data_IF_491094640356
#
_entry.id   IF_491094640356
#
_cell.length_a   1.000
_cell.length_b   1.000
_cell.length_c   1.000
_cell.angle_alpha   90.00
_cell.angle_beta   90.00
_cell.angle_gamma   90.00
#
_symmetry.space_group_name_H-M   'P 1'
#
loop_
_entity.id
_entity.type
_entity.pdbx_description
1 polymer ?
#
# COMPACT_ATOMS: atom_id res chain seq x y z
N UNK A 1 3.57 -10.63 11.29
CA UNK A 1 3.03 -11.65 10.86
C UNK A 1 2.06 -11.84 13.00
N UNK A 2 0.67 -11.40 13.35
CA UNK A 2 0.60 -11.52 14.32
C UNK A 2 -0.78 -12.99 14.92
N UNK A 3 -0.26 -13.69 15.93
CA UNK A 3 -0.80 -14.45 16.00
C UNK A 3 -2.11 -13.93 17.14
N UNK A 4 -3.21 -14.59 17.18
CA UNK A 4 -4.85 -13.99 18.13
C UNK A 4 -5.16 -15.75 18.87
N UNK A 5 -5.41 -15.96 19.49
CA UNK A 5 -5.63 -17.21 20.18
C UNK A 5 -6.95 -17.15 20.34
N UNK A 6 -7.58 -17.75 19.58
CA UNK A 6 -9.54 -17.86 19.22
C UNK A 6 -10.01 -19.22 19.79
N UNK A 7 -9.73 -19.72 20.93
CA UNK A 7 -10.82 -20.71 21.49
C UNK A 7 -9.63 -21.59 21.41
N UNK A 8 -9.86 -22.84 20.22
CA UNK A 8 -9.19 -24.13 19.72
C UNK A 8 -8.42 -24.01 18.73
N UNK A 9 -7.86 -23.31 18.40
CA UNK A 9 -6.81 -22.63 17.45
C UNK A 9 -6.32 -21.43 17.28
N UNK A 10 -5.90 -20.79 16.44
CA UNK A 10 -5.29 -19.71 15.95
C UNK A 10 -5.85 -18.73 14.79
N UNK A 11 -5.93 -17.55 15.06
CA UNK A 11 -6.10 -16.69 13.67
C UNK A 11 -4.49 -16.01 13.44
N UNK A 12 -4.67 -15.97 12.46
CA UNK A 12 -3.51 -15.06 11.94
C UNK A 12 -3.41 -13.90 10.81
N UNK A 13 -3.03 -12.87 11.48
CA UNK A 13 -3.13 -11.31 10.88
C UNK A 13 -1.65 -11.41 9.92
N UNK A 14 -2.14 -11.71 8.64
CA UNK A 14 -0.91 -11.56 7.69
C UNK A 14 -0.14 -13.28 8.00
N UNK A 15 0.34 -13.09 6.75
CA UNK A 15 1.26 -14.56 6.62
C UNK A 15 2.62 -15.07 6.50
N UNK A 16 2.99 -13.77 6.00
CA UNK A 16 4.24 -13.49 5.68
C UNK A 16 4.93 -14.35 4.01
N UNK A 17 5.84 -14.28 3.07
CA UNK A 17 5.93 -14.47 1.94
C UNK A 17 6.14 -15.79 1.83
N UNK A 18 6.19 -16.68 0.67
CA UNK A 18 5.91 -18.04 0.85
C UNK A 18 7.53 -18.32 0.17
N UNK A 19 8.67 -18.41 1.09
CA UNK A 19 9.63 -18.76 0.74
C UNK A 19 10.10 -19.99 1.78
N UNK A 20 10.83 -20.83 2.21
CA UNK A 20 11.39 -22.18 2.93
C UNK A 20 11.95 -21.15 4.37
N UNK A 21 12.68 -20.03 4.43
CA UNK A 21 12.85 -19.08 5.30
C UNK A 21 11.79 -18.32 5.96
N UNK A 22 10.84 -18.24 4.98
CA UNK A 22 9.79 -17.46 5.95
C UNK A 22 8.68 -18.26 6.10
N UNK A 23 8.67 -20.01 6.23
CA UNK A 23 7.93 -20.78 6.45
C UNK A 23 8.44 -21.25 7.98
N UNK A 24 9.81 -21.31 7.64
CA UNK A 24 10.46 -21.83 8.82
C UNK A 24 10.59 -20.60 10.31
N UNK A 25 10.66 -19.60 10.07
CA UNK A 25 10.38 -18.62 10.92
C UNK A 25 9.11 -18.40 11.53
N UNK A 26 7.91 -18.57 10.84
CA UNK A 26 6.80 -18.87 11.47
C UNK A 26 6.49 -20.19 11.68
N UNK A 27 6.73 -21.25 11.12
CA UNK A 27 6.54 -22.50 12.41
C UNK A 27 7.34 -22.59 13.76
N UNK A 28 8.49 -21.99 13.46
CA UNK A 28 9.63 -21.73 14.65
C UNK A 28 8.71 -20.44 16.00
N UNK A 29 8.42 -19.37 15.26
CA UNK A 29 7.37 -18.81 15.85
C UNK A 29 6.17 -19.66 16.74
N UNK A 30 5.31 -19.75 16.25
CA UNK A 30 4.54 -21.07 16.37
C UNK A 30 4.77 -21.83 17.70
N UNK A 31 5.87 -22.75 17.03
CA UNK A 31 6.06 -23.58 17.92
C UNK A 31 7.03 -23.17 19.82
N UNK A 32 6.91 -21.80 19.47
CA UNK A 32 7.15 -21.10 21.15
C UNK A 32 6.20 -21.10 21.47
N UNK A 33 5.02 -21.07 21.13
CA UNK A 33 3.68 -20.48 21.81
C UNK A 33 2.61 -22.20 22.12
N UNK A 34 3.80 -22.95 21.60
CA UNK A 34 3.10 -24.50 21.98
C UNK A 34 2.40 -25.00 20.31
N UNK A 35 1.92 -24.52 19.38
CA UNK A 35 1.32 -24.11 18.43
C UNK A 35 2.00 -25.17 17.39
N UNK A 36 0.94 -25.62 15.71
CA UNK A 36 1.62 -25.83 14.87
C UNK A 36 0.84 -25.11 13.54
N UNK A 37 1.20 -25.35 11.92
CA UNK A 37 0.31 -24.41 11.39
C UNK A 37 -1.22 -25.27 11.26
N UNK A 38 -0.98 -26.95 11.73
CA UNK A 38 -2.23 -27.47 11.99
C UNK A 38 -3.65 -26.74 12.40
N UNK A 39 -2.62 -25.78 13.87
CA UNK A 39 -3.72 -25.51 14.78
C UNK A 39 -4.50 -23.42 14.22
N UNK A 40 -3.83 -23.50 13.09
CA UNK A 40 -4.27 -21.94 12.48
C UNK A 40 -5.31 -22.42 11.69
N UNK A 41 -6.43 -21.95 11.69
CA UNK A 41 -7.51 -21.70 11.48
C UNK A 41 -8.05 -20.55 10.27
N UNK A 42 -7.22 -19.66 10.51
CA UNK A 42 -7.84 -18.65 9.72
C UNK A 42 -6.38 -17.50 9.31
N UNK A 43 -6.60 -17.07 8.01
CA UNK A 43 -5.52 -15.79 8.15
C UNK A 43 -6.54 -14.35 7.47
N UNK A 44 -6.37 -13.73 8.31
CA UNK A 44 -7.00 -12.50 8.08
C UNK A 44 -5.78 -11.60 7.26
N UNK A 45 -5.83 -11.64 6.31
CA UNK A 45 -4.63 -10.90 5.58
C UNK A 45 -5.21 -9.34 4.80
N UNK A 46 -4.07 -8.29 5.46
CA UNK A 46 -4.56 -6.57 5.48
C UNK A 46 -4.50 -6.34 3.69
N UNK A 47 -3.75 -6.79 3.54
CA UNK A 47 -3.23 -7.04 1.12
C UNK A 47 -2.86 -8.01 0.86
N UNK A 48 -2.43 -7.82 -0.55
CA UNK A 48 -2.05 -9.20 -1.84
C UNK A 48 -0.75 -8.95 -1.54
N UNK A 49 0.34 -8.04 -1.39
CA UNK A 49 1.73 -8.14 -1.31
C UNK A 49 1.96 -9.34 -0.74
N UNK A 50 3.07 -10.46 -1.72
CA UNK A 50 3.60 -11.34 -1.61
C UNK A 50 4.26 -11.57 -0.04
N UNK A 51 4.76 -10.71 0.83
CA UNK A 51 5.01 -11.12 2.10
C UNK A 51 4.37 -10.55 3.18
N UNK A 52 2.66 -10.83 2.80
CA UNK A 52 1.75 -10.81 3.67
C UNK A 52 0.66 -11.77 3.17
N UNK A 53 0.69 -12.02 1.92
CA UNK A 53 -0.28 -12.85 1.52
C UNK A 53 0.38 -14.47 0.92
N UNK A 54 1.42 -14.61 0.18
CA UNK A 54 1.68 -15.80 -0.41
C UNK A 54 1.81 -17.19 0.61
N UNK A 55 2.34 -16.83 1.74
CA UNK A 55 2.70 -18.22 2.60
C UNK A 55 0.86 -18.55 3.12
N UNK A 56 0.10 -17.85 3.17
CA UNK A 56 -1.60 -18.66 3.68
C UNK A 56 -1.87 -19.16 2.49
N UNK A 57 -1.32 -19.31 1.23
CA UNK A 57 -1.99 -19.88 -0.14
C UNK A 57 -1.43 -20.88 0.13
N UNK A 58 0.20 -21.04 0.63
CA UNK A 58 0.56 -22.27 0.62
C UNK A 58 0.30 -23.12 1.80
N UNK A 59 0.12 -22.84 2.61
CA UNK A 59 -0.55 -23.34 4.00
C UNK A 59 -1.62 -24.02 3.69
N UNK A 60 -2.64 -23.27 2.99
CA UNK A 60 -4.16 -23.51 2.65
C UNK A 60 -4.29 -25.23 1.86
N UNK A 61 -2.99 -25.09 1.05
CA UNK A 61 -2.92 -26.19 -0.13
C UNK A 61 -2.84 -27.44 1.03
N UNK A 62 -2.18 -27.30 1.59
CA UNK A 62 -1.40 -28.65 2.71
C UNK A 62 -2.12 -28.29 4.15
N UNK A 63 -3.12 -27.53 4.75
CA UNK A 63 -3.68 -27.79 5.80
C UNK A 63 -5.43 -27.44 6.05
N UNK A 64 -5.75 -26.46 4.69
CA UNK A 64 -7.16 -26.88 4.42
C UNK A 64 -7.15 -24.93 5.29
N UNK A 65 -6.31 -24.15 5.89
CA UNK A 65 -6.70 -23.17 6.61
C UNK A 65 -7.37 -22.14 5.52
N UNK A 66 -8.38 -21.31 5.90
CA UNK A 66 -8.74 -20.55 5.25
C UNK A 66 -8.39 -18.78 5.18
N UNK A 67 -9.00 -18.22 3.86
CA UNK A 67 -7.83 -16.90 3.95
C UNK A 67 -9.17 -16.11 3.64
N UNK A 68 -8.91 -14.92 3.95
CA UNK A 68 -9.86 -13.77 3.94
C UNK A 68 -8.85 -12.55 3.77
N UNK A 69 -9.25 -11.66 2.88
CA UNK A 69 -8.16 -10.62 2.57
C UNK A 69 -9.63 -9.41 1.74
N UNK A 70 -9.06 -7.68 1.88
CA UNK A 70 -9.77 -7.00 1.40
C UNK A 70 -10.51 -7.24 0.06
N UNK A 71 -11.60 -6.91 -0.35
CA UNK A 71 -12.33 -7.13 -1.37
C UNK A 71 -11.92 -6.36 -2.71
N UNK A 72 -11.47 -4.92 -2.48
CA UNK A 72 -10.98 -4.03 -3.08
C UNK A 72 -9.21 -4.64 -4.04
N UNK A 73 -8.73 -5.90 -3.28
CA UNK A 73 -7.94 -6.61 -3.87
C UNK A 73 -8.27 -7.26 -5.11
N UNK A 74 -9.26 -7.25 -5.05
CA UNK A 74 -9.83 -8.58 -5.89
C UNK A 74 -9.26 -8.03 -7.79
N UNK A 75 -9.48 -6.72 -8.29
CA UNK A 75 -8.68 -6.35 -9.66
C UNK A 75 -7.48 -6.61 -9.62
N UNK A 76 -6.20 -6.30 -8.89
CA UNK A 76 -4.95 -6.16 -8.73
C UNK A 76 -4.53 -7.73 -8.65
N UNK A 77 -5.26 -8.86 -7.59
CA UNK A 77 -5.02 -10.21 -7.41
C UNK A 77 -5.32 -10.76 -8.57
N UNK A 78 -6.75 -10.67 -9.64
CA UNK A 78 -7.31 -11.55 -10.70
C UNK A 78 -5.98 -10.81 -11.99
N UNK A 79 -5.19 -9.82 -12.01
CA UNK A 79 -4.32 -9.06 -13.23
C UNK A 79 -2.76 -10.08 -12.22
N UNK A 80 -2.61 -10.59 -11.25
CA UNK A 80 -1.25 -11.13 -10.88
C UNK A 80 -1.69 -12.53 -11.40
N UNK A 81 -3.04 -13.14 -10.78
CA UNK A 81 -3.47 -14.65 -11.23
C UNK A 81 -3.65 -15.05 -12.80
N UNK A 82 -3.98 -13.99 -13.11
CA UNK A 82 -3.87 -13.39 -14.74
C UNK A 82 -2.54 -13.79 -15.58
N UNK A 83 -1.22 -13.51 -14.88
CA UNK A 83 0.01 -12.92 -14.98
C UNK A 83 0.01 -11.68 -15.97
N UNK A 84 -0.71 -10.67 -15.68
CA UNK A 84 -0.74 -9.99 -16.42
C UNK A 84 0.09 -8.63 -15.68
N UNK A 85 1.51 -8.61 -16.08
CA UNK A 85 2.82 -7.67 -15.50
C UNK A 85 2.90 -6.06 -15.72
N UNK A 86 2.33 -5.52 -17.23
CA UNK A 86 2.13 -4.74 -17.99
C UNK A 86 1.84 -2.94 -17.71
N UNK A 87 0.88 -3.18 -16.02
CA UNK A 87 0.47 -2.04 -15.51
C UNK A 87 1.49 -1.18 -15.12
N UNK A 88 2.27 -1.27 -14.57
CA UNK A 88 3.71 -0.59 -14.28
C UNK A 88 4.47 -0.30 -15.18
N UNK A 89 4.30 -0.62 -16.09
CA UNK A 89 5.43 -0.20 -17.26
C UNK A 89 4.53 0.56 -18.28
N UNK A 90 3.08 0.64 -18.49
CA UNK A 90 1.91 1.64 -19.27
C UNK A 90 2.48 2.74 -18.65
N UNK A 91 2.32 2.59 -17.23
CA UNK A 91 2.30 3.95 -16.21
C UNK A 91 3.97 4.45 -16.06
N UNK A 92 4.79 4.40 -16.37
CA UNK A 92 6.03 4.55 -16.52
C UNK A 92 6.14 5.46 -17.97
N UNK A 93 5.74 4.81 -18.81
CA UNK A 93 5.47 5.25 -20.15
C UNK A 93 5.26 6.77 -19.81
N UNK A 94 3.68 6.64 -19.67
CA UNK A 94 2.35 7.52 -19.59
C UNK A 94 3.20 8.76 -18.47
N UNK A 95 3.73 8.61 -17.25
CA UNK A 95 4.66 9.57 -16.30
C UNK A 95 6.19 10.06 -17.25
N UNK A 96 6.30 9.87 -18.34
CA UNK A 96 7.54 10.32 -18.91
C UNK A 96 8.92 9.98 -18.75
N UNK A 97 8.97 8.71 -18.25
CA UNK A 97 9.94 7.28 -18.38
C UNK A 97 9.97 6.25 -18.87
N UNK A 98 9.77 6.24 -20.24
CA UNK A 98 9.77 5.28 -21.40
C UNK A 98 11.32 4.28 -20.92
N UNK A 99 12.39 5.12 -20.48
CA UNK A 99 13.76 4.41 -20.47
C UNK A 99 13.58 2.93 -18.83
N UNK A 100 13.15 4.14 -18.12
CA UNK A 100 12.79 2.96 -17.05
C UNK A 100 11.59 1.79 -17.14
N UNK A 101 10.50 1.95 -17.81
CA UNK A 101 9.58 1.44 -18.69
C UNK A 101 10.30 -0.19 -19.06
N UNK A 102 11.30 0.80 -20.06
CA UNK A 102 12.42 -0.52 -20.88
C UNK A 102 12.90 -1.59 -19.34
N UNK A 103 13.77 -0.94 -18.77
CA UNK A 103 14.54 -1.46 -18.01
C UNK A 103 13.65 -2.17 -16.85
N UNK A 104 11.99 -2.01 -16.30
CA UNK A 104 11.66 -2.43 -15.66
C UNK A 104 10.76 -3.50 -16.12
N UNK A 105 10.61 -3.28 -17.72
CA UNK A 105 10.03 -4.58 -18.76
C UNK A 105 11.19 -5.75 -18.72
N UNK A 106 12.47 -5.86 -18.60
CA UNK A 106 13.45 -6.82 -18.79
C UNK A 106 13.22 -6.87 -17.40
N UNK A 107 13.19 -6.58 -15.98
CA UNK A 107 13.06 -7.28 -14.57
C UNK A 107 11.54 -8.23 -14.39
N UNK A 108 10.42 -7.54 -15.40
CA UNK A 108 9.68 -8.27 -14.85
C UNK A 108 9.43 -9.90 -15.80
N UNK A 109 9.96 -9.77 -16.92
CA UNK A 109 10.36 -10.87 -17.87
C UNK A 109 11.16 -11.96 -17.49
N UNK A 110 12.07 -11.52 -16.59
CA UNK A 110 12.88 -11.81 -15.74
C UNK A 110 12.34 -12.95 -13.95
N UNK A 111 11.26 -12.59 -14.06
CA UNK A 111 10.11 -13.04 -12.90
C UNK A 111 10.01 -14.23 -13.28
N UNK A 112 10.29 -15.22 -12.96
CA UNK A 112 9.37 -16.98 -13.02
C UNK A 112 8.58 -16.78 -12.85
N UNK A 113 7.97 -18.19 -13.51
CA UNK A 113 6.08 -18.62 -13.15
C UNK A 113 6.50 -18.90 -11.47
N UNK A 114 7.13 -19.75 -11.22
CA UNK A 114 7.39 -20.39 -9.71
C UNK A 114 6.84 -18.81 -9.11
N UNK A 115 7.24 -17.88 -8.69
CA UNK A 115 7.29 -16.33 -8.19
C UNK A 115 6.11 -15.97 -8.01
N UNK A 116 4.65 -16.90 -9.10
CA UNK A 116 3.51 -16.14 -8.89
C UNK A 116 2.69 -17.67 -8.25
N UNK A 117 3.15 -18.52 -8.51
CA UNK A 117 2.49 -19.91 -8.24
C UNK A 117 1.25 -19.63 -6.93
N UNK A 118 1.90 -18.60 -5.91
CA UNK A 118 1.56 -19.14 -4.87
C UNK A 118 0.38 -17.27 -4.45
N UNK A 119 -0.33 -17.30 -5.75
CA UNK A 119 -1.31 -16.21 -5.47
C UNK A 119 -2.65 -16.96 -5.97
N UNK A 120 -3.07 -17.19 -5.42
CA UNK A 120 -4.99 -17.78 -5.50
C UNK A 120 -6.18 -16.61 -5.09
N UNK A 121 -7.63 -16.84 -5.48
CA UNK A 121 -8.19 -15.78 -4.90
C UNK A 121 -8.43 -16.77 -3.23
N UNK A 122 -8.90 -15.85 -2.65
CA UNK A 122 -9.24 -15.88 -0.91
C UNK A 122 -10.76 -16.98 -1.08
N UNK A 123 -10.67 -17.46 0.32
CA UNK A 123 -11.95 -17.84 0.73
C UNK A 123 -13.03 -16.93 0.88
N UNK A 124 -12.71 -15.76 1.09
CA UNK A 124 -13.73 -14.56 1.38
C UNK A 124 -12.62 -13.10 1.37
N UNK A 125 -13.71 -12.56 0.76
CA UNK A 125 -13.78 -10.97 0.09
C UNK A 125 -14.26 -10.34 1.66
N UNK A 126 -13.15 -9.52 2.04
CA UNK A 126 -14.04 -8.90 3.45
C UNK A 126 -14.37 -7.29 2.79
N UNK A 127 -14.81 -6.96 3.15
CA UNK A 127 -15.39 -5.73 3.35
C UNK A 127 -15.33 -4.98 4.58
N UNK A 128 -16.30 -3.43 4.64
CA UNK A 128 -16.06 -3.13 6.26
C UNK A 128 -17.32 -3.68 6.86
N UNK A 129 -16.88 -4.59 7.77
CA UNK A 129 -17.67 -5.64 9.00
C UNK A 129 -16.69 -5.91 10.29
N UNK A 130 -17.86 -6.01 11.43
CA UNK A 130 -17.38 -6.55 12.77
C UNK A 130 -17.24 -8.19 12.54
N UNK A 131 -15.91 -8.75 12.76
CA UNK A 131 -15.74 -10.08 12.68
C UNK A 131 -15.72 -10.71 14.01
N UNK A 132 -16.61 -11.27 14.11
CA UNK A 132 -16.57 -12.39 15.61
C UNK A 132 -16.06 -13.24 15.59
N UNK A 133 -14.90 -13.13 16.64
CA UNK A 133 -13.98 -14.71 16.88
C UNK A 133 -14.69 -15.12 18.29
N UNK A 134 -14.17 -15.75 18.75
CA UNK A 134 -14.62 -16.53 20.09
C UNK A 134 -14.48 -16.12 21.54
N UNK A 135 -13.71 -15.06 21.22
CA UNK A 135 -12.89 -14.26 22.83
C UNK A 135 -12.60 -12.56 21.97
N UNK A 136 -13.26 -12.13 21.34
CA UNK A 136 -13.37 -10.90 20.55
C UNK A 136 -14.06 -10.58 19.60
N UNK A 137 -14.07 -9.17 19.41
CA UNK A 137 -14.48 -8.99 17.90
C UNK A 137 -13.48 -7.93 17.47
N UNK A 138 -12.94 -8.27 16.11
CA UNK A 138 -12.41 -7.49 15.34
C UNK A 138 -12.66 -6.92 13.97
N UNK A 139 -12.94 -5.06 14.07
CA UNK A 139 -13.47 -4.72 13.06
C UNK A 139 -12.88 -4.64 11.96
N UNK A 140 -12.71 -4.93 10.96
CA UNK A 140 -12.49 -4.45 9.50
C UNK A 140 -12.37 -3.46 8.85
N UNK A 141 -11.54 -2.36 8.79
CA UNK A 141 -11.63 -1.27 8.34
C UNK A 141 -10.99 -1.23 6.78
N UNK A 142 -11.48 -0.99 5.76
CA UNK A 142 -10.95 -1.10 4.59
C UNK A 142 -10.40 0.68 4.67
N UNK A 143 -9.12 0.64 4.18
CA UNK A 143 -7.74 1.64 3.92
C UNK A 143 -7.10 1.60 3.14
N UNK A 144 -7.89 1.90 2.05
CA UNK A 144 -7.05 2.29 -0.01
C UNK A 144 -6.09 3.24 0.59
N UNK A 145 -4.74 2.97 -0.45
CA UNK A 145 -4.39 3.81 -0.71
C UNK A 145 -2.98 3.21 -0.72
N UNK A 146 -2.10 2.63 -0.22
CA UNK A 146 -1.02 1.47 -0.14
C UNK A 146 -1.08 0.80 -1.46
N UNK A 147 -2.25 -0.50 -1.08
CA UNK A 147 -3.11 -0.92 -2.12
C UNK A 147 -4.65 -0.31 -2.16
N UNK A 148 -5.27 -0.49 -3.04
CA UNK A 148 -6.30 -0.01 -3.13
C UNK A 148 -7.29 -1.43 -2.53
N UNK A 149 -6.82 -2.26 -1.78
CA UNK A 149 -7.74 -3.31 -1.02
C UNK A 149 -7.62 -3.97 0.77
N UNK A 150 -6.06 -2.01 0.96
CA UNK A 150 -6.02 -2.41 2.24
C UNK A 150 -6.91 -2.78 2.92
N UNK A 151 -6.66 -3.48 4.06
CA UNK A 151 -7.92 -3.63 5.42
C UNK A 151 -6.61 -3.65 6.73
N UNK A 152 -7.26 -2.52 7.80
CA UNK A 152 -6.94 -2.69 8.97
C UNK A 152 -7.95 -3.77 9.79
N UNK A 153 -7.21 -4.36 10.96
CA UNK A 153 -8.21 -4.74 11.97
C UNK A 153 -7.92 -4.20 13.26
N UNK A 154 -9.21 -3.56 13.95
CA UNK A 154 -9.14 -2.51 15.07
C UNK A 154 -9.89 -3.84 15.90
N UNK A 155 -8.98 -4.15 17.22
CA UNK A 155 -9.39 -4.60 18.73
C UNK A 155 -9.72 -3.10 19.33
N UNK A 156 -11.11 -3.19 19.57
CA UNK A 156 -11.18 -2.12 20.12
C UNK A 156 -11.14 -2.26 21.62
N UNK A 157 -11.52 -3.18 22.24
CA UNK A 157 -11.57 -3.66 23.97
C UNK A 157 -10.26 -3.85 24.18
N UNK A 158 -9.30 -4.23 23.65
CA UNK A 158 -7.80 -4.69 23.61
C UNK A 158 -7.41 -3.49 23.17
N UNK A 159 -7.82 -2.61 22.87
CA UNK A 159 -7.26 -1.44 22.22
C UNK A 159 -5.62 -1.33 21.12
N UNK A 160 -6.00 -2.47 20.10
CA UNK A 160 -5.28 -3.10 19.42
C UNK A 160 -5.74 -2.17 17.79
N UNK A 161 -4.65 -1.47 16.79
CA UNK A 161 -4.79 -1.61 16.18
C UNK A 161 -3.60 -2.33 14.75
N UNK A 162 -3.70 -3.62 14.28
CA UNK A 162 -3.70 -4.36 13.09
C UNK A 162 -3.03 -3.46 11.73
N UNK A 163 -2.22 -2.87 12.02
CA UNK A 163 -2.49 -1.69 10.74
C UNK A 163 -1.48 -2.29 9.49
N UNK A 164 -0.92 -3.64 9.34
CA UNK A 164 -0.37 -3.93 8.38
C UNK A 164 0.65 -2.82 7.33
N UNK A 165 0.29 -2.60 6.40
CA UNK A 165 1.36 -1.45 5.73
C UNK A 165 1.12 -0.06 5.38
N UNK A 166 -0.26 0.14 6.46
CA UNK A 166 -1.14 1.13 6.25
C UNK A 166 -0.46 2.53 7.08
N UNK A 167 -0.11 1.66 8.65
CA UNK A 167 0.91 3.01 9.48
C UNK A 167 2.20 1.81 9.58
N UNK A 168 3.08 2.23 9.61
CA UNK A 168 4.45 2.11 9.88
C UNK A 168 5.37 2.79 10.43
N UNK A 169 5.72 2.58 11.44
CA UNK A 169 6.69 3.41 12.72
C UNK A 169 7.87 3.98 11.90
N UNK A 170 8.71 3.55 10.97
CA UNK A 170 9.52 4.38 10.84
C UNK A 170 10.05 4.80 9.15
N UNK A 171 9.24 3.84 8.06
CA UNK A 171 9.18 4.17 7.13
C UNK A 171 7.84 4.75 6.41
N UNK A 172 7.52 5.64 5.75
CA UNK A 172 5.85 5.26 4.63
C UNK A 172 5.83 4.46 3.91
N UNK A 173 4.86 4.12 3.63
CA UNK A 173 4.51 2.89 2.92
C UNK A 173 4.44 3.19 1.12
N UNK A 174 5.01 2.50 0.41
CA UNK A 174 4.83 2.81 -1.32
C UNK A 174 3.16 3.12 -1.11
N UNK A 175 2.96 3.66 -2.15
CA UNK A 175 1.48 4.16 -2.42
C UNK A 175 1.25 3.82 -3.96
N UNK A 176 0.12 2.65 -4.07
CA UNK A 176 -0.33 2.82 -5.73
C UNK A 176 0.70 1.52 -6.17
N UNK A 177 1.34 0.99 -5.70
CA UNK A 177 2.54 0.48 -6.70
C UNK A 177 1.39 -1.26 -6.68
N UNK A 178 0.74 -1.17 -7.33
CA UNK A 178 -0.16 -2.60 -7.70
C UNK A 178 -0.39 -2.24 -9.04
N UNK A 179 -0.42 -3.76 -9.40
CA UNK A 179 -1.32 -3.54 -11.18
C UNK A 179 -2.20 -3.26 -11.74
N UNK A 180 -3.08 -3.09 -10.42
CA UNK A 180 -4.74 -2.61 -11.04
C UNK A 180 -4.57 -1.34 -10.04
N UNK A 181 -3.81 -0.20 -10.46
CA UNK A 181 -3.39 1.28 -9.78
C UNK A 181 -4.75 2.12 -9.93
N UNK A 182 -5.28 2.70 -8.70
CA UNK A 182 -6.73 3.50 -8.38
C UNK A 182 -6.40 5.03 -9.19
N UNK A 183 -6.79 5.64 -9.47
CA UNK A 183 -7.26 7.07 -10.07
C UNK A 183 -6.33 7.91 -9.10
N UNK A 184 -6.47 7.73 -7.70
CA UNK A 184 -5.81 8.88 -6.71
C UNK A 184 -5.73 7.99 -5.37
N UNK A 185 -4.72 7.28 -5.39
CA UNK A 185 -4.13 6.46 -4.44
C UNK A 185 -3.73 7.35 -3.00
N UNK A 186 -2.76 8.46 -3.23
CA UNK A 186 -2.43 9.11 -2.52
C UNK A 186 -3.67 9.73 -1.73
N UNK A 187 -4.84 10.16 -1.98
CA UNK A 187 -5.84 10.31 -1.60
C UNK A 187 -6.93 9.79 -0.93
N UNK A 188 -6.52 8.49 -1.82
CA UNK A 188 -7.38 7.26 -0.89
C UNK A 188 -6.45 6.76 0.50
N UNK A 189 -5.23 7.21 0.60
CA UNK A 189 -4.33 7.37 1.82
C UNK A 189 -4.13 8.01 2.67
N UNK A 190 -4.31 9.27 2.24
CA UNK A 190 -4.68 10.49 3.28
C UNK A 190 -6.42 10.13 4.01
N UNK A 191 -6.65 9.75 3.58
CA UNK A 191 -8.60 10.12 3.86
C UNK A 191 -8.08 8.81 4.59
N UNK A 192 -8.06 7.41 4.31
CA UNK A 192 -7.29 6.08 5.10
C UNK A 192 -7.03 6.66 6.52
N UNK A 193 -6.07 7.52 6.28
CA UNK A 193 -4.92 8.00 7.75
C UNK A 193 -6.09 9.17 8.31
N UNK A 194 -6.59 9.57 8.28
CA UNK A 194 -7.78 10.50 8.60
C UNK A 194 -8.94 9.37 9.38
N UNK A 195 -9.72 8.46 8.73
CA UNK A 195 -10.19 7.62 9.36
C UNK A 195 -9.56 6.76 10.60
N UNK A 196 -8.18 6.11 10.49
CA UNK A 196 -7.94 5.79 11.33
C UNK A 196 -7.77 7.04 12.68
N UNK A 197 -6.94 8.26 12.47
CA UNK A 197 -7.29 9.52 13.10
C UNK A 197 -8.78 9.26 13.97
N UNK A 198 -9.89 9.39 13.62
CA UNK A 198 -11.16 9.12 14.27
C UNK A 198 -11.54 8.06 15.17
N UNK A 199 -10.80 7.18 15.04
CA UNK A 199 -11.10 6.17 15.86
C UNK A 199 -9.84 6.50 17.51
N UNK A 200 -10.33 5.86 18.54
CA UNK A 200 -9.60 5.71 19.45
C UNK A 200 -7.99 5.48 19.56
N UNK A 201 -7.18 6.18 20.13
CA UNK A 201 -5.53 6.22 20.15
C UNK A 201 -5.44 4.78 20.20
N UNK A 202 -4.90 3.78 19.49
CA UNK A 202 -4.85 2.54 19.63
C UNK A 202 -3.26 1.75 19.88
N UNK A 203 -2.71 1.31 20.47
CA UNK A 203 -1.42 0.50 20.17
C UNK A 203 -1.54 -0.03 18.52
N UNK A 204 -0.48 0.68 18.00
CA UNK A 204 0.26 0.11 16.77
C UNK A 204 0.52 -0.85 16.24
N UNK A 205 0.13 -1.88 15.83
CA UNK A 205 0.54 -3.01 15.52
C UNK A 205 0.94 -3.18 13.97
N UNK A 206 2.16 -2.98 13.46
CA UNK A 206 2.52 -2.62 12.18
C UNK A 206 2.89 -3.98 11.47
N UNK A 207 3.11 -4.29 10.66
CA UNK A 207 3.58 -5.03 9.25
C UNK A 207 5.01 -5.42 9.47
N UNK A 208 5.60 -4.23 9.73
CA UNK A 208 7.22 -3.85 9.35
C UNK A 208 7.02 -2.60 10.43
N UNK A 209 8.39 -3.26 11.33
CA UNK A 209 8.64 -2.44 12.17
C UNK A 209 8.40 -2.63 13.97
N UNK A 210 8.59 -2.17 14.72
CA UNK A 210 8.36 -1.79 16.38
C UNK A 210 6.44 -1.62 16.63
N UNK A 211 6.91 -2.49 17.19
CA UNK A 211 4.95 -2.04 18.12
C UNK A 211 5.43 -0.70 18.95
N UNK A 212 4.30 -0.05 18.69
CA UNK A 212 4.25 1.07 19.23
C UNK A 212 3.08 1.69 20.22
N UNK A 213 3.18 2.77 21.08
CA UNK A 213 2.07 2.61 21.86
C UNK A 213 0.91 3.44 21.44
N UNK A 214 1.45 4.76 20.44
CA UNK A 214 0.09 5.07 19.90
C UNK A 214 0.18 5.17 18.61
N UNK A 215 -1.29 4.84 17.93
CA UNK A 215 -1.19 4.75 16.40
C UNK A 215 -1.41 6.50 16.03
N UNK A 216 -2.06 7.27 16.59
CA UNK A 216 -2.35 8.48 16.40
C UNK A 216 -1.23 9.45 16.18
N UNK A 217 -0.03 8.97 16.94
CA UNK A 217 0.81 9.87 16.69
C UNK A 217 1.80 9.75 15.34
N UNK A 218 1.58 8.67 14.81
CA UNK A 218 2.44 8.26 13.46
C UNK A 218 1.52 9.15 12.74
N UNK A 219 0.09 7.96 12.77
CA UNK A 219 -0.41 9.11 11.52
C UNK A 219 -0.65 11.01 11.88
N UNK A 220 -0.46 11.46 12.67
CA UNK A 220 0.09 12.62 12.42
C UNK A 220 1.32 13.29 11.53
N UNK A 221 2.25 11.88 12.32
CA UNK A 221 3.61 12.82 11.12
C UNK A 221 3.23 12.10 9.82
N UNK A 222 2.56 10.86 9.72
CA UNK A 222 2.53 10.47 7.89
C UNK A 222 1.74 11.77 7.37
N UNK A 223 0.76 12.37 7.73
CA UNK A 223 -0.18 12.99 7.32
C UNK A 223 0.84 14.52 6.95
N UNK A 224 1.73 15.31 7.88
CA UNK A 224 2.44 15.91 7.66
C UNK A 224 3.62 15.92 7.02
N UNK A 225 4.19 14.48 7.15
CA UNK A 225 4.95 14.63 6.12
C UNK A 225 4.41 14.53 4.21
N UNK A 226 3.34 14.14 4.02
CA UNK A 226 2.43 14.15 2.97
C UNK A 226 2.02 15.77 2.63
N UNK A 227 2.02 15.93 3.54
CA UNK A 227 1.53 17.97 3.41
C UNK A 227 2.80 18.28 2.60
N UNK A 228 4.16 18.03 3.28
CA UNK A 228 5.43 18.94 2.90
C UNK A 228 6.45 18.52 1.46
N UNK A 229 5.47 16.64 1.45
CA UNK A 229 5.72 16.40 -0.18
C UNK A 229 5.04 16.89 -1.26
N UNK A 230 3.45 16.94 -1.02
CA UNK A 230 2.83 18.19 -1.97
C UNK A 230 3.25 19.52 -2.26
N UNK A 231 3.64 20.06 -0.79
CA UNK A 231 4.42 21.39 -0.83
C UNK A 231 5.76 21.59 -1.67
N UNK A 232 6.55 20.19 -1.72
CA UNK A 232 7.63 20.41 -2.20
C UNK A 232 7.71 19.42 -3.92
N UNK A 233 6.44 18.87 -4.12
CA UNK A 233 6.09 18.57 -5.41
C UNK A 233 5.71 19.52 -6.30
N UNK A 234 4.74 21.24 -5.77
CA UNK A 234 4.47 21.52 -6.35
C UNK A 234 5.49 22.77 -6.46
N UNK A 235 6.09 22.68 -5.78
CA UNK A 235 7.20 23.98 -6.16
C UNK A 235 8.10 23.29 -7.75
N UNK A 236 8.40 22.09 -7.28
CA UNK A 236 9.76 21.20 -8.47
C UNK A 236 8.74 21.43 -9.59
N UNK A 237 6.85 21.65 -10.24
CA UNK A 237 6.24 21.99 -11.10
C UNK A 237 6.52 23.85 -11.36
N UNK A 238 6.40 24.39 -10.21
CA UNK A 238 6.44 25.76 -10.45
C UNK A 238 7.60 26.57 -11.29
N UNK A 239 8.56 25.27 -10.87
CA UNK A 239 10.43 25.42 -11.24
C UNK A 239 10.49 25.18 -12.82
N UNK A 240 9.47 24.31 -13.55
CA UNK A 240 9.47 24.51 -14.77
C UNK A 240 9.31 22.49 -15.45
N UNK A 241 9.24 21.57 -14.25
CA UNK A 241 9.01 19.70 -14.31
C UNK A 241 7.66 20.04 -14.94
N UNK A 242 7.30 19.09 -16.02
CA UNK A 242 6.37 19.03 -16.60
C UNK A 242 5.66 17.36 -16.42
N UNK A 243 6.93 16.60 -16.51
CA UNK A 243 6.28 15.11 -16.04
C UNK A 243 6.39 14.39 -14.16
N UNK A 244 5.75 13.52 -14.06
CA UNK A 244 6.32 13.12 -12.97
C UNK A 244 7.30 12.60 -12.66
N UNK A 245 8.45 11.91 -14.08
CA UNK A 245 9.54 11.60 -13.62
C UNK A 245 10.46 12.53 -13.84
N UNK A 246 10.42 14.34 -14.57
CA UNK A 246 11.07 15.08 -14.23
C UNK A 246 11.05 15.59 -12.77
N UNK A 247 9.76 15.54 -12.28
CA UNK A 247 9.49 16.39 -11.04
C UNK A 247 10.40 14.78 -9.68
N UNK A 248 10.16 13.79 -9.89
CA UNK A 248 10.93 12.53 -9.25
C UNK A 248 12.22 13.18 -9.12
N UNK A 249 13.08 13.15 -10.44
CA UNK A 249 14.77 13.96 -10.27
C UNK A 249 14.73 15.31 -9.69
N UNK A 250 13.93 15.97 -9.55
CA UNK A 250 14.34 17.15 -8.51
C UNK A 250 14.24 16.86 -6.85
N UNK A 251 13.31 15.99 -6.81
CA UNK A 251 12.59 15.76 -5.37
C UNK A 251 14.09 15.29 -4.39
N UNK A 252 14.21 15.42 -3.01
CA UNK A 252 15.19 14.44 -2.74
C UNK A 252 14.41 13.20 -2.23
N UNK A 253 15.06 11.90 -1.82
CA UNK A 253 14.50 10.61 -1.89
C UNK A 253 15.43 10.11 0.02
N UNK A 254 14.77 9.37 0.27
CA UNK A 254 14.95 9.00 1.61
C UNK A 254 15.21 9.83 3.02
N UNK A 255 15.30 9.78 3.89
CA UNK A 255 15.77 10.32 4.88
C UNK A 255 16.91 10.94 5.07
N UNK A 256 17.66 10.75 4.01
CA UNK A 256 19.49 11.08 3.60
C UNK A 256 19.65 12.24 2.29
N UNK A 257 18.20 11.82 2.30
CA UNK A 257 18.20 13.59 0.88
C UNK A 257 18.97 13.05 -0.01
N UNK A 258 18.91 11.34 -0.91
CA UNK A 258 19.42 10.68 -1.65
C UNK A 258 18.67 11.78 -3.09
N UNK A 259 19.77 11.74 -3.54
CA UNK A 259 19.11 12.37 -5.20
C UNK A 259 18.90 11.34 -6.03
N UNK A 260 17.70 11.23 -7.00
CA UNK A 260 17.26 10.08 -7.48
C UNK A 260 17.98 9.59 -8.58
N UNK A 261 19.18 10.17 -9.09
CA UNK A 261 20.12 9.03 -10.15
C UNK A 261 20.73 8.18 -9.20
N UNK A 262 21.04 8.00 -7.51
CA UNK A 262 21.66 7.19 -6.75
C UNK A 262 20.93 6.12 -6.04
N UNK A 263 19.57 6.09 -6.75
CA UNK A 263 18.92 4.85 -6.22
C UNK A 263 18.76 3.75 -7.48
N UNK A 264 18.29 3.02 -6.48
CA UNK A 264 18.36 1.66 -7.69
C UNK A 264 17.31 1.57 -8.60
N UNK A 265 17.18 0.75 -9.21
CA UNK A 265 16.14 0.56 -10.54
C UNK A 265 14.60 0.71 -9.71
N UNK A 266 14.70 -0.48 -8.99
CA UNK A 266 13.26 -0.54 -7.99
C UNK A 266 12.93 0.87 -7.59
N UNK A 267 13.64 1.58 -6.56
CA UNK A 267 13.32 2.69 -5.76
C UNK A 267 12.70 3.98 -7.02
N UNK A 268 14.04 3.89 -8.08
CA UNK A 268 13.64 4.80 -9.18
C UNK A 268 12.25 4.62 -9.48
N UNK A 269 11.82 3.44 -9.40
CA UNK A 269 10.07 3.25 -10.49
C UNK A 269 9.10 3.73 -9.29
N UNK A 270 9.72 3.12 -7.94
CA UNK A 270 8.51 3.59 -7.05
C UNK A 270 8.66 4.98 -6.48
N UNK A 271 9.89 5.72 -6.76
CA UNK A 271 10.24 7.57 -6.38
C UNK A 271 8.90 7.93 -7.60
N UNK A 272 9.01 7.47 -8.83
CA UNK A 272 8.45 7.86 -10.22
C UNK A 272 6.87 8.14 -9.95
N UNK A 273 6.30 6.66 -9.28
CA UNK A 273 4.92 6.30 -9.28
C UNK A 273 4.73 6.97 -8.22
N UNK A 274 5.10 7.21 -6.78
CA UNK A 274 4.82 8.57 -5.52
C UNK A 274 4.60 9.42 -6.29
N UNK A 275 5.75 10.19 -6.77
CA UNK A 275 5.45 11.67 -7.71
C UNK A 275 4.47 11.48 -8.08
N UNK A 276 3.86 10.62 -8.92
CA UNK A 276 2.55 10.57 -10.08
C UNK A 276 1.78 10.90 -8.77
N UNK A 277 1.55 10.02 -7.83
CA UNK A 277 0.65 10.24 -7.03
C UNK A 277 0.33 11.52 -6.35
N UNK A 278 0.80 12.27 -5.61
CA UNK A 278 1.36 13.39 -5.30
C UNK A 278 1.18 14.41 -6.52
N UNK A 279 1.35 14.05 -8.04
CA UNK A 279 0.43 15.25 -8.69
C UNK A 279 -0.68 15.29 -8.93
N UNK A 280 -1.30 13.82 -9.07
CA UNK A 280 -2.65 13.39 -9.06
C UNK A 280 -3.42 14.72 -8.18
N UNK A 281 -2.67 13.99 -6.76
CA UNK A 281 -3.37 14.91 -5.68
C UNK A 281 -3.84 16.57 -5.56
N UNK A 282 -2.38 17.01 -5.95
CA UNK A 282 -2.36 18.52 -6.69
C UNK A 282 -3.15 18.83 -7.75
N UNK A 283 -3.39 18.07 -8.45
CA UNK A 283 -4.97 18.31 -9.68
C UNK A 283 -6.34 18.03 -9.24
N UNK A 284 -6.11 17.05 -8.19
CA UNK A 284 -7.46 16.84 -7.28
C UNK A 284 -7.80 18.19 -6.82
N UNK A 285 -6.85 18.73 -6.09
CA UNK A 285 -6.83 20.21 -5.55
C UNK A 285 -7.14 21.13 -5.83
N UNK A 286 -6.77 20.89 -7.68
CA UNK A 286 -6.88 22.20 -8.17
C UNK A 286 -6.10 23.11 -8.33
N UNK A 287 -4.72 22.45 -7.86
CA UNK A 287 -3.44 23.49 -7.86
C UNK A 287 -3.17 23.60 -9.29
N UNK A 288 -2.53 22.16 -9.91
CA UNK A 288 -2.34 21.50 -11.22
C UNK A 288 -3.38 21.55 -12.48
N UNK A 289 -2.90 21.56 -13.26
CA UNK A 289 -4.21 20.82 -14.50
C UNK A 289 -2.87 19.81 -15.16
N UNK A 290 -3.67 18.70 -16.09
CA UNK A 290 -3.05 17.74 -16.64
C UNK A 290 -3.43 18.10 -18.20
N UNK A 291 -2.57 17.72 -19.29
CA UNK A 291 -2.40 17.22 -20.60
C UNK A 291 -2.14 16.10 -21.09
N UNK A 292 -2.54 15.32 -21.94
CA UNK A 292 -1.75 14.16 -22.29
C UNK A 292 -0.99 15.23 -23.63
N UNK A 293 0.40 14.70 -23.94
CA UNK A 293 1.14 15.30 -24.99
C UNK A 293 2.04 13.63 -25.48
N UNK A 294 1.71 13.23 -26.72
CA UNK A 294 2.51 12.22 -27.21
C UNK A 294 2.22 11.01 -25.97
N UNK A 295 1.01 10.71 -25.23
CA UNK A 295 0.67 9.35 -24.65
C UNK A 295 1.95 10.13 -23.03
N UNK A 296 2.03 10.90 -23.36
CA UNK A 296 2.75 11.43 -21.85
C UNK A 296 1.91 12.04 -21.06
N UNK A 297 1.47 12.14 -19.55
CA UNK A 297 0.64 13.14 -18.86
C UNK A 297 1.96 14.23 -18.72
N UNK A 298 1.46 15.47 -18.76
CA UNK A 298 2.07 15.99 -18.11
C UNK A 298 1.14 17.44 -17.35
N UNK A 299 2.00 17.82 -16.53
CA UNK A 299 1.69 18.84 -15.33
C UNK A 299 1.95 20.49 -15.70
N UNK A 300 0.89 21.07 -14.97
CA UNK A 300 1.52 22.91 -15.35
C UNK A 300 0.64 23.28 -14.05
N UNK A 301 0.91 24.67 -13.31
CA UNK A 301 0.34 24.71 -12.13
C UNK A 301 -0.92 25.53 -12.93
N UNK A 302 -2.19 25.46 -12.22
CA UNK A 302 -3.28 25.56 -12.64
C UNK A 302 -3.01 27.54 -12.54
N UNK A 303 -4.09 28.05 -13.65
CA UNK A 303 -4.16 29.67 -13.84
C UNK A 303 -4.96 30.37 -12.74
N UNK A 304 -4.84 31.03 -11.87
CA UNK A 304 -5.46 31.97 -10.82
C UNK A 304 -7.11 31.59 -11.55
N UNK A 305 -7.66 31.51 -10.59
CA UNK A 305 -9.40 31.64 -10.75
C UNK A 305 -9.35 33.61 -10.76
N UNK A 306 -9.36 33.90 -11.84
CA UNK A 306 -9.14 35.53 -11.70
C UNK A 306 -11.05 35.63 -10.98
N UNK A 307 -10.90 35.99 -10.01
CA UNK A 307 -12.50 36.55 -8.95
C UNK A 307 -13.37 37.30 -10.39
N UNK A 308 -14.12 36.75 -11.08
CA UNK A 308 -15.23 37.68 -11.64
C UNK A 308 -16.54 37.15 -10.53
N UNK A 309 -16.66 38.22 -9.98
CA UNK A 309 -18.14 38.35 -8.96
C UNK A 309 -17.57 39.88 -8.54
N UNK A 310 -17.80 40.65 -9.55
CA UNK A 310 -17.95 42.18 -9.48
C UNK A 310 -19.36 42.39 -9.72
N UNK A 311 -19.35 43.06 -8.34
CA UNK A 311 -20.71 44.18 -8.31
C UNK A 311 -20.93 44.28 -9.91
N UNK A 312 -22.60 43.89 -9.81
CA UNK A 312 -23.38 44.82 -10.51
C UNK A 312 -24.76 44.85 -9.31
N UNK A 313 -25.00 46.55 -9.42
CA UNK A 313 -25.54 47.05 -8.44
C UNK A 313 -27.31 46.87 -8.35
#
# INVERSE_FOLDING_TARGET
>A
VYAIDDGDGLVLIDSGWALDAGETALESALGTLGHGFEDVRRFLVTHAHRDHYTLAVALRRRFGTKIALGAGEQPSLARIIARRRDGQIRNLATWGAPHLADRWRAVVASIGDDELRDYEEPDEWLTETDLALEKRVLRVLPTPGHTRGHVVFVDVDSSLLFAGDHVLPHITPSIGFEPARPALPLGDYLDSLRLVRDYPDLRLLPAHGPVTESSHARVDELLAHHEDRLAATLEAVRSGTGTAFETARKLGWTRRDRKFAELDLFNQVLATGETAAHLDVLVHRGLLTTEERAGVTVYAVAAARSGADGEQG
#
